data_IF_647393227408
#
_entry.id   IF_647393227408
#
_cell.length_a   1.000
_cell.length_b   1.000
_cell.length_c   1.000
_cell.angle_alpha   90.00
_cell.angle_beta   90.00
_cell.angle_gamma   90.00
#
_symmetry.space_group_name_H-M   'P 1'
#
loop_
_entity.id
_entity.type
_entity.pdbx_description
1 polymer ?
#
# COMPACT_ATOMS: atom_id res chain seq x y z
N UNK A 1 15.72 6.37 -16.60
CA UNK A 1 15.38 6.69 -15.44
C UNK A 1 14.08 6.16 -14.79
N UNK A 2 14.27 5.17 -13.84
CA UNK A 2 12.80 4.63 -13.43
C UNK A 2 12.25 5.57 -12.17
N UNK A 3 10.94 5.99 -12.88
CA UNK A 3 10.95 7.09 -12.06
C UNK A 3 10.69 6.98 -10.87
N UNK A 4 10.48 7.58 -10.13
CA UNK A 4 10.48 7.28 -7.86
C UNK A 4 9.23 6.62 -7.85
N UNK A 5 9.26 5.45 -6.99
CA UNK A 5 8.23 4.61 -7.21
C UNK A 5 7.42 4.78 -6.56
N UNK A 6 6.34 5.60 -6.31
CA UNK A 6 4.98 6.34 -6.12
C UNK A 6 4.08 5.00 -5.92
N UNK A 7 4.19 4.67 -4.69
CA UNK A 7 3.51 3.96 -3.49
C UNK A 7 1.81 4.42 -3.71
N UNK A 8 0.79 3.73 -3.80
CA UNK A 8 0.00 4.55 -3.63
C UNK A 8 -1.21 3.41 -3.69
N UNK A 9 -1.80 4.01 -2.28
CA UNK A 9 -2.88 2.74 -1.57
C UNK A 9 -4.32 3.19 -1.51
N UNK A 10 -5.09 3.38 -2.25
CA UNK A 10 -6.56 3.67 -2.71
C UNK A 10 -7.31 3.83 -1.64
N UNK A 11 -8.34 4.48 -1.50
CA UNK A 11 -10.07 4.01 -0.68
C UNK A 11 -10.29 2.75 -0.58
N UNK A 12 -10.51 2.51 0.91
CA UNK A 12 -11.28 1.06 1.19
C UNK A 12 -12.56 0.78 -0.07
N UNK A 13 -12.22 -0.29 -0.40
CA UNK A 13 -13.16 -0.73 -1.82
C UNK A 13 -14.50 -1.50 -0.92
N UNK A 14 -16.04 -1.74 -1.41
CA UNK A 14 -16.68 -2.24 -0.42
C UNK A 14 -16.32 -3.53 -0.07
N UNK A 15 -15.47 -4.35 -0.34
CA UNK A 15 -15.09 -5.76 0.25
C UNK A 15 -14.20 -5.39 1.54
N UNK A 16 -14.11 -4.32 1.93
CA UNK A 16 -12.73 -3.71 2.86
C UNK A 16 -11.19 -3.14 2.16
N UNK A 17 -10.94 -4.24 0.93
CA UNK A 17 -9.75 -4.05 0.60
C UNK A 17 -9.46 -3.01 -0.09
N UNK A 18 -8.07 -2.60 0.02
CA UNK A 18 -7.12 -1.15 -0.54
C UNK A 18 -6.57 -2.04 -1.88
N UNK A 19 -7.07 -1.06 -3.36
CA UNK A 19 -6.30 -1.41 -4.21
C UNK A 19 -4.56 -0.69 -3.86
N UNK A 20 -3.19 -1.44 -4.03
CA UNK A 20 -2.20 -0.82 -4.19
C UNK A 20 -1.70 -1.21 -5.54
N UNK A 21 -1.01 -0.12 -5.44
CA UNK A 21 -0.08 0.61 -6.97
C UNK A 21 1.19 0.47 -6.27
N UNK A 22 2.47 0.43 -7.35
CA UNK A 22 4.26 0.42 -7.06
C UNK A 22 4.00 1.17 -8.81
N UNK A 23 4.63 2.74 -8.30
CA UNK A 23 4.69 3.24 -9.99
C UNK A 23 3.57 3.38 -10.77
N UNK A 24 3.61 2.91 -11.84
CA UNK A 24 2.45 2.79 -12.99
C UNK A 24 1.90 1.34 -12.90
N UNK A 25 2.13 -0.03 -11.93
CA UNK A 25 1.76 -0.97 -12.04
C UNK A 25 0.50 -1.53 -10.58
N UNK A 26 -0.38 -2.19 -11.34
CA UNK A 26 -1.37 -2.42 -9.87
C UNK A 26 -0.49 -3.65 -9.32
N UNK A 27 -0.35 -4.04 -8.02
CA UNK A 27 0.20 -5.02 -7.65
C UNK A 27 -0.76 -5.79 -6.47
N UNK A 28 -1.76 -5.44 -6.31
CA UNK A 28 -2.28 -6.38 -5.53
C UNK A 28 -3.90 -5.43 -4.25
N UNK A 29 -4.44 -6.33 -4.33
CA UNK A 29 -5.37 -6.14 -3.15
C UNK A 29 -5.09 -6.44 -1.89
N UNK A 30 -4.69 -5.31 -0.86
CA UNK A 30 -4.29 -5.28 0.62
C UNK A 30 -5.40 -5.02 1.30
N UNK A 31 -5.62 -6.09 2.50
CA UNK A 31 -6.77 -6.40 3.60
C UNK A 31 -6.09 -5.77 5.34
N UNK A 32 -5.01 -5.83 4.95
CA UNK A 32 -4.09 -5.21 5.86
C UNK A 32 -2.70 -4.46 5.69
N UNK A 33 -2.16 -4.04 6.71
CA UNK A 33 -0.90 -3.38 6.23
C UNK A 33 0.14 -4.21 5.85
N UNK A 34 0.23 -5.52 6.62
CA UNK A 34 1.08 -6.93 6.14
C UNK A 34 1.13 -6.98 4.46
N UNK A 35 0.15 -7.01 3.95
CA UNK A 35 -0.34 -7.11 2.86
C UNK A 35 -0.01 -6.02 1.88
N UNK A 36 0.28 -5.03 2.40
CA UNK A 36 1.01 -3.55 1.47
C UNK A 36 2.27 -4.19 1.78
N UNK A 37 2.84 -4.09 2.69
CA UNK A 37 4.26 -4.54 2.94
C UNK A 37 4.96 -5.60 1.94
N UNK A 38 3.97 -6.82 1.92
CA UNK A 38 4.28 -7.87 1.01
C UNK A 38 4.81 -7.76 -0.22
N UNK A 39 3.41 -7.10 -0.67
CA UNK A 39 3.45 -6.53 -1.99
C UNK A 39 4.67 -5.74 -2.40
N UNK A 40 4.92 -4.05 -1.56
CA UNK A 40 6.32 -3.70 -1.93
C UNK A 40 7.56 -4.67 -1.63
N UNK A 41 7.57 -5.63 -0.77
CA UNK A 41 8.55 -6.70 -0.85
C UNK A 41 8.83 -7.36 -2.19
N UNK A 42 7.69 -7.81 -2.95
CA UNK A 42 7.95 -8.52 -3.96
C UNK A 42 7.85 -7.48 -5.44
N UNK A 43 7.77 -6.10 -4.93
CA UNK A 43 7.87 -5.20 -6.09
C UNK A 43 9.84 -4.50 -5.72
N UNK A 44 10.38 -5.30 -5.31
CA UNK A 44 11.93 -5.22 -4.99
C UNK A 44 11.93 -4.02 -3.56
N UNK A 45 11.82 -3.45 -3.17
CA UNK A 45 11.86 -3.02 -1.94
C UNK A 45 12.50 -3.62 -0.43
N UNK A 46 13.38 -3.43 0.11
CA UNK A 46 14.18 -4.46 0.96
C UNK A 46 13.10 -4.39 1.88
N UNK A 47 13.44 -5.61 2.98
CA UNK A 47 13.16 -5.24 4.36
C UNK A 47 12.15 -4.37 4.78
N UNK A 48 10.91 -3.66 3.79
CA UNK A 48 9.96 -3.53 4.52
C UNK A 48 8.33 -4.15 5.76
N UNK A 49 8.68 -3.35 6.72
CA UNK A 49 7.66 -4.45 7.42
C UNK A 49 6.45 -3.09 7.86
N UNK A 50 5.03 -3.69 7.99
CA UNK A 50 3.86 -2.96 8.13
C UNK A 50 4.21 -2.19 9.32
N UNK A 51 4.94 -2.25 10.17
CA UNK A 51 5.21 -0.73 11.00
C UNK A 51 6.10 0.45 9.94
N UNK A 52 6.69 0.51 9.14
CA UNK A 52 7.38 1.03 7.65
C UNK A 52 6.25 1.54 7.33
N UNK A 53 5.50 0.59 6.82
CA UNK A 53 4.30 1.34 5.58
C UNK A 53 3.05 2.13 7.00
N UNK A 54 3.13 1.45 8.29
CA UNK A 54 2.09 2.44 8.67
C UNK A 54 2.80 4.02 8.55
N UNK A 55 4.20 4.06 8.99
CA UNK A 55 4.90 5.73 9.02
C UNK A 55 5.66 6.26 7.87
N UNK A 56 5.33 5.64 6.74
CA UNK A 56 6.23 6.06 5.42
C UNK A 56 5.38 7.35 5.22
N UNK A 57 6.14 8.25 4.66
CA UNK A 57 5.42 9.70 4.33
C UNK A 57 5.40 9.48 2.68
N UNK A 58 6.28 8.54 2.16
CA UNK A 58 6.23 8.45 0.59
C UNK A 58 5.32 7.43 0.23
N UNK A 59 4.50 7.02 0.89
CA UNK A 59 3.23 5.96 0.53
C UNK A 59 1.92 7.30 0.90
N UNK A 60 1.47 7.10 -0.66
CA UNK A 60 -0.25 8.24 -0.66
C UNK A 60 -1.18 7.21 -0.70
N UNK A 61 -1.52 7.71 0.68
CA UNK A 61 -3.19 7.35 1.14
C UNK A 61 -4.31 7.69 0.77
N UNK A 62 -4.97 7.35 0.22
CA UNK A 62 -6.21 7.81 -0.94
C UNK A 62 -7.15 7.27 0.31
N UNK A 63 -8.62 8.25 0.34
CA UNK A 63 -9.76 7.69 1.03
C UNK A 63 -9.41 7.19 2.49
N UNK A 64 -8.53 8.01 2.95
CA UNK A 64 -7.94 8.04 4.47
C UNK A 64 -6.57 7.52 4.95
N UNK A 65 -6.36 7.61 6.09
CA UNK A 65 -4.57 7.40 6.48
C UNK A 65 -4.10 5.61 6.55
N UNK A 66 -3.11 5.41 6.82
CA UNK A 66 -2.93 3.76 6.86
C UNK A 66 -3.74 2.93 7.79
N UNK A 67 -4.73 3.68 8.74
CA UNK A 67 -5.36 3.22 10.25
C UNK A 67 -6.84 3.20 9.31
N UNK A 68 -7.15 3.56 8.66
CA UNK A 68 -8.53 3.43 7.78
C UNK A 68 -8.91 2.44 6.77
N UNK A 69 -9.49 1.33 7.36
CA UNK A 69 -9.82 0.01 6.70
C UNK A 69 -11.26 -0.24 6.78
N UNK A 70 -11.90 -1.04 6.09
CA UNK A 70 -13.69 -1.37 6.19
C UNK A 70 -13.28 -2.56 7.00
N UNK A 71 -13.24 -2.28 8.24
CA UNK A 71 -14.05 -3.64 9.04
C UNK A 71 -15.35 -4.16 9.50
N UNK A 72 -15.59 -4.97 9.14
CA UNK A 72 -17.16 -5.20 8.58
C UNK A 72 -17.50 -6.55 8.87
#
# INVERSE_FOLDING_TARGET
MAGDASVVVYAPAADGGRRVRVAEGFVGMAYTLVDVAEFLQRAGMDDVEACDVRTANWIEWRGGGPGVWDHR
#
